data_IF_675449543510
#
_entry.id   IF_675449543510
#
_cell.length_a   1.000
_cell.length_b   1.000
_cell.length_c   1.000
_cell.angle_alpha   90.00
_cell.angle_beta   90.00
_cell.angle_gamma   90.00
#
_symmetry.space_group_name_H-M   'P 1'
#
loop_
_entity.id
_entity.type
_entity.pdbx_description
1 polymer ?
#
# COMPACT_ATOMS: atom_id res chain seq x y z
N UNK A 1 -17.30 -11.93 -7.19
CA UNK A 1 -16.85 -11.72 -7.97
C UNK A 1 -16.64 -10.91 -8.17
N UNK A 2 -16.51 -10.32 -8.54
CA UNK A 2 -16.12 -9.37 -8.85
C UNK A 2 -15.70 -8.96 -10.15
N UNK A 3 -15.87 -7.97 -10.15
CA UNK A 3 -15.45 -7.52 -12.14
C UNK A 3 -14.32 -8.57 -11.95
N UNK A 4 -13.60 -8.19 -12.04
CA UNK A 4 -12.13 -8.93 -11.94
C UNK A 4 -12.20 -10.36 -12.34
N UNK A 5 -13.38 -11.08 -12.36
CA UNK A 5 -14.23 -12.33 -12.14
C UNK A 5 -14.55 -12.37 -13.12
N UNK A 6 -14.80 -11.27 -14.23
CA UNK A 6 -15.25 -11.07 -15.34
C UNK A 6 -14.27 -11.31 -16.56
N UNK A 7 -13.04 -11.21 -16.32
CA UNK A 7 -12.56 -11.02 -16.74
C UNK A 7 -11.95 -9.69 -17.44
N UNK A 8 -12.55 -8.56 -16.92
CA UNK A 8 -12.37 -7.85 -17.17
C UNK A 8 -10.80 -6.77 -16.52
N UNK A 9 -10.00 -7.66 -16.39
CA UNK A 9 -8.94 -6.82 -15.74
C UNK A 9 -8.55 -6.48 -14.12
N UNK A 10 -7.94 -5.64 -14.46
CA UNK A 10 -7.33 -5.28 -12.84
C UNK A 10 -8.33 -4.13 -12.05
N UNK A 11 -8.61 -4.88 -10.58
CA UNK A 11 -9.53 -3.91 -9.38
C UNK A 11 -8.97 -2.70 -9.78
N UNK A 12 -9.82 -1.59 -9.63
CA UNK A 12 -9.90 -0.10 -9.39
C UNK A 12 -8.71 0.23 -8.03
N UNK A 13 -7.86 0.48 -8.13
CA UNK A 13 -7.19 1.33 -7.17
C UNK A 13 -7.39 2.52 -6.56
N UNK A 14 -8.09 2.32 -5.15
CA UNK A 14 -8.54 3.38 -4.40
C UNK A 14 -7.37 4.66 -3.84
N UNK A 15 -7.43 5.19 -4.11
CA UNK A 15 -6.39 6.47 -3.64
C UNK A 15 -7.20 7.22 -2.66
N UNK A 16 -6.25 6.87 -1.39
CA UNK A 16 -7.08 8.38 -0.77
C UNK A 16 -6.07 9.15 -0.65
N UNK A 17 -4.80 10.18 -1.35
CA UNK A 17 -4.35 10.61 -1.26
C UNK A 17 -3.57 11.09 0.09
N UNK A 18 -3.29 12.13 0.28
CA UNK A 18 -2.34 13.01 0.95
C UNK A 18 -2.68 12.51 2.68
N UNK A 19 -2.01 11.81 3.36
CA UNK A 19 -2.35 11.68 4.54
C UNK A 19 -1.80 12.52 5.87
N UNK A 20 -0.83 12.24 5.49
CA UNK A 20 0.31 13.59 6.82
C UNK A 20 1.78 13.57 6.11
N UNK A 21 1.88 14.92 6.69
CA UNK A 21 3.43 15.35 6.33
C UNK A 21 3.87 15.27 7.68
N UNK A 22 5.12 15.00 7.51
CA UNK A 22 6.35 14.95 8.63
C UNK A 22 7.34 15.40 8.16
N UNK A 23 8.33 16.80 8.69
CA UNK A 23 9.70 17.48 8.62
C UNK A 23 9.68 17.22 6.99
N UNK A 24 8.85 17.57 6.23
CA UNK A 24 9.10 17.86 4.65
C UNK A 24 8.41 16.40 3.90
N UNK A 25 8.15 15.39 4.57
CA UNK A 25 8.16 13.76 3.66
C UNK A 25 6.81 14.22 3.83
N UNK A 26 5.93 13.47 2.94
CA UNK A 26 4.80 13.16 2.80
C UNK A 26 4.27 12.07 2.49
N UNK A 27 3.04 11.33 2.83
CA UNK A 27 2.72 10.49 2.69
C UNK A 27 1.01 10.15 2.09
N UNK A 28 0.91 9.40 1.60
CA UNK A 28 -0.47 9.05 0.99
C UNK A 28 -0.54 7.28 1.08
N UNK A 29 -1.88 6.81 0.94
CA UNK A 29 -1.95 5.47 0.91
C UNK A 29 -3.27 5.45 -0.20
N UNK A 30 -2.90 3.94 -0.68
CA UNK A 30 -4.01 3.51 -1.72
C UNK A 30 -3.78 1.97 -1.32
N UNK A 31 -5.22 1.29 -2.44
CA UNK A 31 -5.44 0.27 -2.21
C UNK A 31 -6.63 -0.84 -3.04
N UNK A 32 -6.23 -1.91 -3.01
CA UNK A 32 -7.59 -2.44 -3.76
C UNK A 32 -7.66 -3.68 -3.37
N UNK A 33 -8.54 -4.56 -3.62
CA UNK A 33 -8.85 -6.10 -4.03
C UNK A 33 -7.84 -6.83 -4.80
N UNK A 34 -7.24 -7.71 -4.20
CA UNK A 34 -6.68 -8.17 -5.07
C UNK A 34 -6.28 -10.40 -4.49
N UNK A 35 -6.48 -10.67 -5.72
CA UNK A 35 -6.14 -12.63 -5.31
C UNK A 35 -4.99 -13.13 -5.61
N UNK A 36 -4.01 -12.18 -6.44
CA UNK A 36 -2.58 -13.08 -6.63
C UNK A 36 -1.25 -12.34 -6.61
N UNK A 37 -0.25 -12.58 -7.44
CA UNK A 37 0.92 -11.49 -7.29
C UNK A 37 0.55 -11.15 -8.52
N UNK A 38 0.26 -11.81 -9.51
CA UNK A 38 -0.31 -10.83 -10.86
C UNK A 38 -1.20 -9.66 -10.65
N UNK A 39 -1.81 -9.84 -9.68
CA UNK A 39 -2.71 -8.67 -9.67
C UNK A 39 -2.43 -7.61 -8.88
N UNK A 40 -1.12 -7.73 -7.60
CA UNK A 40 -0.41 -6.83 -7.18
C UNK A 40 0.29 -6.51 -7.92
N UNK A 41 1.33 -7.24 -8.83
CA UNK A 41 2.07 -6.21 -9.78
C UNK A 41 1.44 -5.16 -10.54
N UNK A 42 0.06 -5.74 -11.28
CA UNK A 42 -1.01 -5.34 -12.12
C UNK A 42 -1.60 -3.71 -11.25
N UNK A 43 -1.60 -3.43 -10.15
CA UNK A 43 -2.20 -2.82 -9.05
C UNK A 43 -0.80 -1.84 -9.20
N UNK A 44 0.13 -1.87 -8.90
CA UNK A 44 1.40 -1.33 -8.50
C UNK A 44 1.62 -0.62 -9.58
N UNK A 45 2.04 -1.09 -11.13
CA UNK A 45 2.11 -0.60 -12.12
C UNK A 45 1.17 0.74 -12.43
N UNK A 46 -0.40 0.49 -12.18
CA UNK A 46 -1.52 1.14 -12.44
C UNK A 46 -0.50 2.43 -11.77
N UNK A 47 -0.48 2.51 -10.26
CA UNK A 47 -0.37 3.14 -9.46
C UNK A 47 0.40 4.50 -10.01
N UNK A 48 1.71 3.51 -10.43
CA UNK A 48 2.93 4.07 -10.88
C UNK A 48 2.62 5.04 -12.74
N UNK A 49 1.43 4.85 -13.44
CA UNK A 49 1.43 5.96 -13.69
C UNK A 49 1.06 7.17 -13.76
N UNK A 50 0.99 7.36 -12.73
CA UNK A 50 0.45 8.96 -12.00
C UNK A 50 1.75 8.94 -11.95
N UNK A 51 2.61 10.24 -12.42
CA UNK A 51 3.72 10.30 -12.48
C UNK A 51 4.32 10.77 -10.97
N UNK A 52 3.20 11.61 -10.32
CA UNK A 52 3.82 11.47 -8.73
C UNK A 52 4.52 10.57 -8.26
N UNK A 53 3.80 9.87 -8.33
CA UNK A 53 3.54 7.96 -7.64
C UNK A 53 4.92 7.24 -8.15
N UNK A 54 5.32 7.66 -9.60
CA UNK A 54 6.37 7.07 -10.25
C UNK A 54 7.28 7.61 -9.61
N UNK A 55 7.25 8.93 -9.45
CA UNK A 55 8.54 9.51 -8.54
C UNK A 55 8.59 9.70 -6.94
N UNK A 56 7.62 8.33 -6.43
CA UNK A 56 8.03 8.66 -4.69
C UNK A 56 8.95 7.99 -4.82
N UNK A 57 9.54 8.24 -3.16
CA UNK A 57 10.60 7.55 -2.97
C UNK A 57 10.67 5.48 -2.39
N UNK A 58 9.28 6.00 -2.00
CA UNK A 58 8.80 4.60 -1.59
C UNK A 58 7.46 4.61 -1.47
N UNK A 59 7.23 3.14 -2.50
CA UNK A 59 5.53 2.60 -2.66
C UNK A 59 5.76 1.22 -1.74
N UNK A 60 5.47 1.59 -0.41
CA UNK A 60 5.70 -0.12 0.12
C UNK A 60 4.29 -0.47 0.59
N UNK A 61 4.36 -1.68 0.61
CA UNK A 61 2.75 -2.74 0.40
C UNK A 61 3.09 -4.20 1.04
N UNK A 62 1.50 -4.79 1.33
CA UNK A 62 1.41 -5.64 2.04
C UNK A 62 0.18 -6.24 1.48
N UNK A 63 0.10 -7.39 1.64
CA UNK A 63 -1.12 -7.99 1.47
C UNK A 63 -1.29 -9.80 1.83
N UNK A 64 -2.31 -9.57 2.32
CA UNK A 64 -2.97 -11.32 3.04
C UNK A 64 -3.31 -11.90 2.13
N UNK A 65 -2.98 -13.14 1.26
CA UNK A 65 -3.66 -13.92 -0.12
C UNK A 65 -4.29 -14.93 0.54
N UNK A 66 -5.77 -15.48 0.17
CA UNK A 66 -6.34 -16.23 0.92
C UNK A 66 -5.61 -17.94 -0.17
N UNK A 67 -4.87 -17.43 -1.03
CA UNK A 67 -4.20 -18.47 -2.03
C UNK A 67 -2.95 -17.96 -2.47
N UNK A 68 -1.83 -18.61 -1.09
CA UNK A 68 -0.80 -17.64 -1.93
C UNK A 68 -0.29 -17.38 -0.46
N UNK A 69 -0.68 -16.87 0.71
CA UNK A 69 -0.29 -16.47 1.81
C UNK A 69 -0.04 -14.96 2.38
N UNK A 70 0.30 -14.73 3.06
CA UNK A 70 0.95 -13.39 3.45
C UNK A 70 2.60 -13.15 2.24
N UNK A 71 2.51 -12.04 1.73
CA UNK A 71 3.00 -11.36 0.66
C UNK A 71 3.63 -9.52 0.93
N UNK A 72 4.72 -9.25 0.58
CA UNK A 72 4.90 -7.90 0.95
C UNK A 72 6.15 -7.42 -0.17
N UNK A 73 6.18 -5.80 0.03
CA UNK A 73 7.38 -4.92 -0.88
C UNK A 73 7.95 -3.95 0.20
N UNK A 74 8.90 -3.72 0.72
CA UNK A 74 9.52 -2.60 1.11
C UNK A 74 9.71 -1.69 0.29
N UNK A 75 10.00 -1.80 -0.99
CA UNK A 75 10.58 -0.79 -2.06
C UNK A 75 11.14 0.32 -1.44
N UNK A 76 12.50 -0.45 -0.30
CA UNK A 76 13.68 0.89 -0.47
C UNK A 76 13.03 1.37 1.33
N UNK A 77 12.15 1.10 1.71
CA UNK A 77 11.61 1.14 3.02
C UNK A 77 11.67 0.05 4.15
N UNK A 78 13.11 0.03 4.67
CA UNK A 78 13.30 -1.36 5.20
C UNK A 78 12.23 -1.90 6.53
N UNK A 79 11.47 -2.54 6.78
CA UNK A 79 10.71 -3.11 7.38
C UNK A 79 9.05 -2.78 7.58
N UNK A 80 8.85 -1.93 6.44
CA UNK A 80 7.72 -0.80 6.36
C UNK A 80 6.08 -1.84 5.69
N UNK A 81 6.85 -2.82 5.30
CA UNK A 81 6.01 -3.88 4.35
C UNK A 81 5.34 -4.72 5.35
N UNK A 82 6.08 -5.28 6.28
CA UNK A 82 5.57 -5.93 7.48
C UNK A 82 5.31 -5.20 8.40
N UNK A 83 5.04 -3.60 8.38
CA UNK A 83 4.10 -3.10 9.16
C UNK A 83 2.79 -3.07 8.58
N UNK A 84 2.51 -3.01 7.12
CA UNK A 84 1.71 -3.25 6.57
C UNK A 84 0.76 -4.69 6.93
N UNK A 85 1.63 -5.38 6.75
CA UNK A 85 0.95 -6.95 6.27
C UNK A 85 0.54 -7.00 8.19
N UNK A 86 0.90 -6.49 8.69
CA UNK A 86 0.62 -7.09 10.02
C UNK A 86 -0.77 -6.35 10.42
N UNK A 87 -1.07 -5.35 10.26
CA UNK A 87 -2.13 -4.43 10.29
C UNK A 87 -3.31 -5.42 9.58
N UNK A 88 -3.27 -5.83 8.22
CA UNK A 88 -4.00 -6.91 7.81
C UNK A 88 -3.90 -7.92 8.20
N UNK A 89 -3.52 -8.77 8.87
CA UNK A 89 -3.52 -9.83 9.32
C UNK A 89 -4.56 -9.60 11.19
N UNK A 90 -4.15 -8.54 11.35
CA UNK A 90 -4.71 -8.51 12.91
C UNK A 90 -6.28 -8.40 12.71
N UNK A 91 -6.38 -7.24 11.30
CA UNK A 91 -7.92 -6.80 10.68
C UNK A 91 -8.45 -8.28 10.34
N UNK A 92 -7.91 -9.42 10.19
CA UNK A 92 -8.64 -10.37 9.30
C UNK A 92 -8.91 -10.25 8.02
N UNK A 93 -8.13 -8.88 7.33
CA UNK A 93 -8.50 -8.61 5.98
C UNK A 93 -7.74 -9.46 5.24
N UNK A 94 -7.68 -10.23 4.18
CA UNK A 94 -7.66 -11.52 3.07
C UNK A 94 -7.78 -10.74 1.82
N UNK A 95 -7.13 -10.83 1.03
CA UNK A 95 -7.28 -10.72 -0.52
C UNK A 95 -7.32 -9.38 -0.83
N UNK A 96 -6.49 -8.55 -0.36
CA UNK A 96 -6.93 -6.81 -0.19
C UNK A 96 -5.29 -6.19 -0.26
N UNK A 97 -4.75 -5.44 -1.69
CA UNK A 97 -3.94 -4.55 -1.37
C UNK A 97 -3.79 -3.56 -0.64
N UNK A 98 -2.33 -2.89 0.37
CA UNK A 98 -2.42 -1.95 0.78
C UNK A 98 -0.95 -1.20 0.28
N UNK A 99 -0.70 -0.17 -0.51
CA UNK A 99 0.03 0.08 -0.23
C UNK A 99 0.70 1.76 -0.04
N UNK A 100 1.31 2.13 0.49
CA UNK A 100 2.03 3.49 1.54
C UNK A 100 3.05 3.62 0.09
N UNK A 101 2.40 5.05 0.13
CA UNK A 101 3.80 5.66 -0.40
C UNK A 101 4.39 6.77 -0.07
N UNK A 102 5.52 7.05 0.01
CA UNK A 102 6.21 8.66 0.74
C UNK A 102 7.33 9.12 -0.36
N UNK A 103 6.87 10.60 -0.23
CA UNK A 103 7.86 11.58 -0.28
C UNK A 103 8.81 12.04 0.43
N UNK A 104 10.34 11.35 0.15
CA UNK A 104 10.74 12.00 1.09
C UNK A 104 11.13 13.56 0.76
N UNK A 105 11.36 14.30 2.14
CA UNK A 105 11.29 15.65 2.22
C UNK A 105 13.09 16.09 2.89
N UNK A 106 14.01 15.75 2.56
CA UNK A 106 15.05 15.61 3.29
C UNK A 106 15.85 15.63 4.01
N UNK A 107 14.84 15.19 5.30
CA UNK A 107 15.30 14.29 6.73
C UNK A 107 14.90 13.45 6.86
N UNK A 108 15.68 12.46 7.94
CA UNK A 108 15.66 10.83 8.24
C UNK A 108 14.16 11.25 9.18
N UNK A 109 13.48 10.31 9.19
CA UNK A 109 12.29 9.95 10.28
C UNK A 109 12.61 9.34 11.33
N UNK A 110 13.88 8.12 11.18
CA UNK A 110 14.05 7.09 12.30
C UNK A 110 12.78 6.28 12.41
N UNK A 111 12.56 6.54 13.23
CA UNK A 111 11.55 5.02 14.03
C UNK A 111 10.39 5.75 13.48
N UNK A 112 10.21 6.95 13.47
CA UNK A 112 8.69 7.94 13.35
C UNK A 112 8.10 7.28 12.04
N UNK A 113 8.95 6.77 10.85
CA UNK A 113 8.34 6.33 9.46
C UNK A 113 7.55 4.91 9.92
N UNK A 114 7.43 4.00 10.81
CA UNK A 114 6.68 3.02 11.01
C UNK A 114 5.67 3.27 11.94
N UNK A 115 5.37 4.21 12.64
CA UNK A 115 4.44 5.12 12.89
C UNK A 115 3.57 5.63 11.99
N UNK A 116 4.12 6.12 10.72
CA UNK A 116 3.27 6.90 9.54
C UNK A 116 3.21 5.92 8.56
N UNK A 117 3.70 4.56 8.91
CA UNK A 117 2.64 3.84 7.58
C UNK A 117 1.45 3.29 8.58
N UNK A 118 1.67 3.15 9.97
CA UNK A 118 0.60 2.51 10.63
C UNK A 118 -0.85 3.71 10.43
N UNK A 119 -0.58 4.78 10.55
CA UNK A 119 -1.34 5.66 10.00
C UNK A 119 -2.11 5.51 8.74
N UNK A 120 -1.20 5.61 8.21
CA UNK A 120 -1.94 5.54 6.73
C UNK A 120 -2.65 4.11 6.63
N UNK A 121 -1.98 3.04 6.83
CA UNK A 121 -2.73 1.74 6.82
C UNK A 121 -4.09 2.18 7.55
N UNK A 122 -4.24 2.70 8.74
CA UNK A 122 -5.19 2.64 9.55
C UNK A 122 -6.54 3.52 8.60
N UNK A 123 -5.68 4.75 8.01
CA UNK A 123 -6.90 5.64 7.31
C UNK A 123 -7.36 4.80 6.58
N UNK A 124 -6.50 4.08 5.98
CA UNK A 124 -7.15 2.72 4.70
C UNK A 124 -8.37 2.25 5.12
N UNK A 125 -7.90 1.38 6.15
CA UNK A 125 -8.39 0.08 6.84
C UNK A 125 -9.97 0.88 7.37
N UNK A 126 -9.76 2.11 7.76
CA UNK A 126 -11.01 2.67 8.47
C UNK A 126 -12.51 2.81 7.40
N UNK A 127 -11.82 3.24 6.04
CA UNK A 127 -12.80 3.48 4.99
C UNK A 127 -13.28 2.25 4.70
N UNK A 128 -13.11 1.29 4.58
CA UNK A 128 -13.44 0.23 4.18
C UNK A 128 -14.88 -0.58 4.89
#
# INVERSE_FOLDING_TARGET
MRARLSGLGNPTLKQLGHILTDRGSKYAVSGCPVISRADIDAALKDLKRDRAYAKATHNTWGAALSDGGPIKGDDGEAGAGMVILRMLEREGLTDHLVVVTRWYGGKHLGGDRFRHVQSCARAYLDQL
#
